data_IF_956493961091
#
_entry.id   IF_956493961091
#
_cell.length_a   1.000
_cell.length_b   1.000
_cell.length_c   1.000
_cell.angle_alpha   90.00
_cell.angle_beta   90.00
_cell.angle_gamma   90.00
#
_symmetry.space_group_name_H-M   'P 1'
#
loop_
_entity.id
_entity.type
_entity.pdbx_description
1 polymer ?
#
# COMPACT_ATOMS: atom_id res chain seq x y z
N UNK A 1 41.76 22.64 40.29
CA UNK A 1 43.08 23.13 39.59
C UNK A 1 43.70 21.73 39.59
N UNK A 2 43.68 21.01 38.27
CA UNK A 2 45.07 19.93 38.05
C UNK A 2 44.68 18.43 38.27
N UNK A 3 44.40 17.78 37.89
CA UNK A 3 44.60 16.74 37.37
C UNK A 3 45.99 15.31 36.94
N UNK A 4 45.87 14.29 36.90
CA UNK A 4 46.29 13.58 36.55
C UNK A 4 46.05 11.95 36.75
N UNK A 5 46.31 10.83 36.18
CA UNK A 5 46.60 9.68 35.83
C UNK A 5 45.67 8.76 35.18
N UNK A 6 46.23 8.27 34.01
CA UNK A 6 47.00 7.37 33.22
C UNK A 6 46.03 6.00 33.69
N UNK A 7 46.02 5.32 32.41
CA UNK A 7 46.26 4.33 31.94
C UNK A 7 46.26 3.83 30.32
N UNK A 8 47.50 2.94 29.76
CA UNK A 8 47.67 3.08 28.48
C UNK A 8 47.52 2.09 27.86
N UNK A 9 47.21 2.35 26.63
CA UNK A 9 47.67 1.30 25.20
C UNK A 9 46.87 -0.10 25.75
N UNK A 10 46.64 -0.68 24.68
CA UNK A 10 45.90 -1.60 23.85
C UNK A 10 45.86 -1.49 22.53
N UNK A 11 46.89 -1.48 21.61
CA UNK A 11 46.79 -1.99 20.00
C UNK A 11 45.21 -2.71 19.83
N UNK A 12 44.16 -2.56 19.65
CA UNK A 12 43.76 -3.43 18.89
C UNK A 12 43.00 -2.88 17.44
N UNK A 13 43.89 -3.33 16.15
CA UNK A 13 43.30 -2.90 15.16
C UNK A 13 41.84 -3.74 14.69
N UNK A 14 40.84 -2.46 14.91
CA UNK A 14 39.54 -3.03 14.92
C UNK A 14 39.45 -2.57 13.07
N UNK A 15 39.80 -3.82 12.36
CA UNK A 15 39.57 -3.67 10.66
C UNK A 15 38.32 -3.01 10.36
N UNK A 16 38.71 -1.52 9.61
CA UNK A 16 38.21 -1.03 8.56
C UNK A 16 37.34 -2.11 7.73
N UNK A 17 36.53 -3.09 8.01
CA UNK A 17 35.91 -3.69 7.35
C UNK A 17 35.03 -2.61 6.46
N UNK A 18 35.64 -1.92 5.16
CA UNK A 18 34.52 -0.90 4.56
C UNK A 18 33.69 -2.29 3.64
N UNK A 19 32.67 -2.40 4.25
CA UNK A 19 31.18 -3.41 3.72
C UNK A 19 31.14 -2.79 2.91
N UNK A 20 31.87 -2.68 1.83
CA UNK A 20 30.56 -2.63 0.34
C UNK A 20 29.40 -3.97 0.03
N UNK A 21 28.76 -3.29 1.21
CA UNK A 21 27.25 -3.72 0.96
C UNK A 21 26.88 -2.65 -0.28
N UNK A 22 26.92 -4.08 -1.12
CA UNK A 22 26.50 -3.64 -2.66
C UNK A 22 24.75 -3.38 -2.08
N UNK A 23 24.51 -2.24 -2.24
CA UNK A 23 22.75 -1.70 -1.53
C UNK A 23 22.45 -1.70 -3.12
N UNK A 24 21.97 -3.20 -3.08
CA UNK A 24 20.60 -3.31 -4.27
C UNK A 24 20.23 -2.37 -3.21
N UNK A 25 19.13 -1.76 -4.65
CA UNK A 25 17.86 -0.72 -3.78
C UNK A 25 16.89 -1.48 -3.00
N UNK A 26 17.17 -1.65 -1.89
CA UNK A 26 16.01 -2.20 -0.47
C UNK A 26 15.34 -0.72 -0.61
N UNK A 27 14.43 -0.39 -1.30
CA UNK A 27 13.21 0.42 -0.84
C UNK A 27 13.12 0.30 1.02
N UNK A 28 13.01 2.02 0.31
CA UNK A 28 13.64 2.60 2.14
C UNK A 28 12.60 1.74 3.25
N UNK A 29 13.61 1.37 4.02
CA UNK A 29 12.67 0.46 4.82
C UNK A 29 11.76 1.21 5.62
N UNK A 30 10.65 0.55 5.34
CA UNK A 30 8.95 1.02 5.73
C UNK A 30 9.44 1.43 7.47
N UNK A 31 9.38 2.97 7.86
CA UNK A 31 9.76 3.53 8.51
C UNK A 31 8.56 4.76 9.45
N UNK A 32 9.11 4.68 10.65
CA UNK A 32 8.23 6.09 11.24
C UNK A 32 7.01 5.41 12.45
N UNK A 33 6.65 6.19 13.67
CA UNK A 33 6.05 5.55 14.28
C UNK A 33 4.40 6.14 14.34
N UNK A 34 4.42 6.73 13.57
CA UNK A 34 3.10 7.77 13.82
C UNK A 34 1.94 7.36 13.14
N UNK A 35 0.57 7.25 13.43
CA UNK A 35 -0.56 6.88 13.27
C UNK A 35 -1.08 7.40 11.62
N UNK A 36 -2.01 6.84 10.47
CA UNK A 36 -2.21 7.53 9.69
C UNK A 36 -2.71 9.01 10.13
N UNK A 37 -2.47 10.24 8.94
CA UNK A 37 -2.68 11.00 9.34
C UNK A 37 -4.33 11.73 9.24
N UNK A 38 -4.99 12.33 10.11
CA UNK A 38 -6.11 12.61 9.72
C UNK A 38 -7.14 13.50 9.15
N UNK A 39 -6.05 13.26 7.68
CA UNK A 39 -6.48 14.36 6.47
C UNK A 39 -8.14 12.62 6.12
N UNK A 40 -8.94 12.82 6.00
CA UNK A 40 -9.65 12.04 5.80
C UNK A 40 -9.74 12.13 4.34
N UNK A 41 -10.11 11.02 3.51
CA UNK A 41 -9.98 10.90 2.39
C UNK A 41 -8.49 11.27 1.34
N UNK A 42 -7.63 10.52 1.86
CA UNK A 42 -6.54 10.10 1.11
C UNK A 42 -6.17 9.36 -0.01
N UNK A 43 -6.03 9.38 -1.04
CA UNK A 43 -5.73 8.27 -1.53
C UNK A 43 -3.90 7.91 -1.83
N UNK A 44 -4.22 6.27 -1.66
CA UNK A 44 -2.33 5.71 -2.26
C UNK A 44 -2.72 4.84 -3.10
N UNK A 45 -1.86 5.03 -4.38
CA UNK A 45 -1.99 4.08 -5.18
C UNK A 45 -0.28 3.49 -5.51
N UNK A 46 -0.21 2.08 -6.12
CA UNK A 46 0.95 2.02 -6.34
C UNK A 46 0.52 0.75 -7.32
N UNK A 47 1.67 0.22 -8.56
CA UNK A 47 1.81 -1.18 -9.72
C UNK A 47 2.68 -1.59 -8.80
N UNK A 48 1.98 -3.18 -9.84
CA UNK A 48 2.95 -4.38 -9.51
C UNK A 48 2.46 -5.15 -10.16
N UNK A 49 3.41 -6.24 -11.07
CA UNK A 49 2.50 -7.26 -11.81
C UNK A 49 1.87 -6.85 -13.04
N UNK A 50 1.57 -5.67 -13.55
CA UNK A 50 0.85 -5.40 -14.39
C UNK A 50 -0.89 -4.98 -13.48
N UNK A 51 -0.85 -4.85 -12.73
CA UNK A 51 -1.96 -4.78 -11.53
C UNK A 51 -1.86 -3.19 -10.88
N UNK A 52 -2.74 -2.27 -10.73
CA UNK A 52 -2.76 -1.13 -9.90
C UNK A 52 -4.34 -1.58 -8.40
N UNK A 53 -3.14 -0.72 -7.65
CA UNK A 53 -3.88 -1.30 -5.94
C UNK A 53 -3.75 0.09 -5.87
N UNK A 54 -5.02 0.70 -5.11
CA UNK A 54 -5.70 1.44 -4.44
C UNK A 54 -5.93 1.74 -3.18
N UNK A 55 -5.43 2.20 -1.82
CA UNK A 55 -5.96 2.52 -1.22
C UNK A 55 -6.63 3.90 -0.93
N UNK A 56 -7.84 4.24 -0.26
CA UNK A 56 -8.44 4.98 -0.27
C UNK A 56 -8.94 4.95 1.26
N UNK A 57 -8.21 6.18 1.97
CA UNK A 57 -8.94 5.88 3.77
C UNK A 57 -10.34 6.95 3.60
N UNK A 58 -11.26 6.21 4.24
CA UNK A 58 -12.46 7.00 4.31
C UNK A 58 -12.79 7.39 5.44
N UNK A 59 -12.02 7.04 6.68
CA UNK A 59 -11.75 7.84 8.08
C UNK A 59 -10.89 7.16 8.60
N UNK A 60 -10.35 7.96 10.09
CA UNK A 60 -9.81 7.63 10.88
C UNK A 60 -9.65 7.70 11.82
N UNK A 61 -9.86 7.46 13.27
CA UNK A 61 -10.25 7.93 14.73
C UNK A 61 -8.51 8.14 14.94
N UNK A 62 -8.18 8.71 15.55
CA UNK A 62 -6.53 8.86 16.02
C UNK A 62 -6.64 7.96 17.13
N UNK A 63 -7.19 8.40 17.98
CA UNK A 63 -7.27 7.96 19.75
C UNK A 63 -7.83 6.81 20.00
N UNK A 64 -8.54 6.18 18.72
CA UNK A 64 -8.66 4.31 18.96
C UNK A 64 -7.70 3.57 18.03
N UNK A 65 -7.33 4.50 17.35
CA UNK A 65 -6.33 3.74 16.07
C UNK A 65 -7.15 3.28 14.97
N UNK A 66 -8.20 3.00 14.70
CA UNK A 66 -9.21 2.73 14.27
C UNK A 66 -9.84 3.28 13.17
N UNK A 67 -10.18 2.76 11.46
CA UNK A 67 -10.85 3.51 10.67
C UNK A 67 -10.95 2.77 9.26
N UNK A 68 -11.39 3.26 8.57
CA UNK A 68 -12.94 2.46 7.17
C UNK A 68 -11.52 3.04 6.48
N UNK A 69 -11.25 2.22 5.37
CA UNK A 69 -10.32 1.95 3.83
C UNK A 69 -11.65 1.25 3.15
N UNK A 70 -10.82 1.87 1.56
CA UNK A 70 -11.67 1.09 0.57
C UNK A 70 -10.16 0.65 -0.50
N UNK A 71 -10.37 -0.77 -0.57
CA UNK A 71 -9.27 -1.32 -1.72
C UNK A 71 -9.72 -1.77 -2.41
N UNK A 72 -8.70 -1.05 -3.42
CA UNK A 72 -9.36 -1.37 -4.73
C UNK A 72 -8.52 -2.03 -5.98
N UNK A 73 -8.07 -3.44 -6.29
CA UNK A 73 -7.08 -3.65 -7.48
C UNK A 73 -7.95 -3.70 -9.08
N UNK A 74 -7.11 -3.21 -9.54
CA UNK A 74 -7.80 -2.98 -11.03
C UNK A 74 -6.39 -3.77 -11.92
N UNK A 75 -6.53 -4.39 -13.11
CA UNK A 75 -5.53 -4.64 -14.01
C UNK A 75 -6.22 -6.44 -14.63
N UNK A 76 -5.51 -7.62 -14.38
CA UNK A 76 -5.93 -8.88 -14.73
C UNK A 76 -7.39 -9.27 -14.17
N UNK A 77 -7.40 -8.98 -12.71
CA UNK A 77 -8.30 -8.71 -11.74
C UNK A 77 -8.87 -8.09 -11.44
N UNK A 78 -9.83 -7.85 -11.24
CA UNK A 78 -10.69 -6.57 -10.55
C UNK A 78 -11.49 -6.76 -9.25
N UNK A 79 -11.05 -5.74 -8.41
CA UNK A 79 -11.56 -5.98 -7.07
C UNK A 79 -11.97 -4.55 -6.53
N UNK A 80 -13.04 -4.28 -5.65
CA UNK A 80 -13.14 -3.36 -4.66
C UNK A 80 -14.42 -3.32 -3.80
N UNK A 81 -13.18 -3.37 -2.24
CA UNK A 81 -14.60 -3.42 -1.31
C UNK A 81 -14.23 -2.53 -0.56
N UNK A 82 -14.83 -2.05 0.63
CA UNK A 82 -14.45 -1.36 2.14
C UNK A 82 -14.68 -1.95 3.21
N UNK A 83 -13.65 -2.20 3.76
CA UNK A 83 -13.11 -3.13 5.38
C UNK A 83 -12.73 -1.49 6.37
N UNK A 84 -12.64 -2.40 7.33
CA UNK A 84 -12.46 -1.86 8.81
C UNK A 84 -10.87 -2.42 8.89
N UNK A 85 -10.17 -1.14 9.90
CA UNK A 85 -8.81 -1.45 9.70
C UNK A 85 -8.88 -1.05 11.38
N UNK A 86 -7.71 -1.56 11.94
CA UNK A 86 -6.72 -0.83 13.12
C UNK A 86 -5.56 -0.83 13.06
N UNK A 87 -4.79 -0.06 13.40
CA UNK A 87 -3.27 0.62 13.36
C UNK A 87 -2.60 0.41 14.71
N UNK A 88 -1.19 -0.73 14.66
CA UNK A 88 -0.89 -1.05 15.88
C UNK A 88 0.86 -0.58 15.28
N UNK A 89 1.45 0.14 15.97
CA UNK A 89 2.68 1.08 15.41
C UNK A 89 2.27 1.12 13.87
N UNK A 90 3.24 0.25 12.93
CA UNK A 90 3.43 0.22 11.62
C UNK A 90 2.10 -0.05 10.95
N UNK A 91 1.98 -1.66 11.67
CA UNK A 91 1.02 -2.93 10.99
C UNK A 91 -0.38 -2.23 10.61
N UNK A 92 -1.40 -2.25 9.88
CA UNK A 92 -2.49 -2.36 9.42
C UNK A 92 -3.69 -3.49 9.28
N UNK A 93 -4.34 -3.84 10.29
CA UNK A 93 -5.08 -5.15 10.23
C UNK A 93 -6.32 -4.68 10.03
N UNK A 94 -6.92 -5.48 8.90
CA UNK A 94 -8.10 -5.53 8.14
C UNK A 94 -8.75 -6.69 8.54
N UNK A 95 -10.29 -5.65 9.05
CA UNK A 95 -10.94 -6.91 9.49
C UNK A 95 -11.47 -8.09 8.81
N UNK A 96 -11.59 -7.88 7.31
CA UNK A 96 -11.98 -8.53 5.76
C UNK A 96 -11.28 -7.75 4.86
N UNK A 97 -10.36 -8.73 4.44
CA UNK A 97 -9.57 -8.10 3.00
C UNK A 97 -10.09 -8.99 2.00
N UNK A 98 -10.72 -8.03 1.12
CA UNK A 98 -11.25 -8.62 -0.72
C UNK A 98 -9.85 -8.59 -1.20
N UNK A 99 -9.26 -10.08 -1.18
CA UNK A 99 -8.34 -10.39 -2.32
C UNK A 99 -8.61 -10.73 -3.73
N UNK A 100 -8.09 -10.62 -4.60
CA UNK A 100 -8.37 -11.04 -5.90
C UNK A 100 -8.36 -12.86 -6.35
N UNK A 101 -8.53 -13.13 -6.63
CA UNK A 101 -8.15 -15.03 -7.08
C UNK A 101 -6.59 -15.19 -7.45
N UNK A 102 -5.68 -15.54 -6.71
CA UNK A 102 -4.41 -15.84 -6.86
C UNK A 102 -3.64 -15.10 -5.81
N UNK A 103 -3.72 -13.95 -4.42
CA UNK A 103 -3.43 -13.55 -3.91
C UNK A 103 -3.49 -14.39 -2.54
N UNK A 104 -2.50 -15.35 -1.74
CA UNK A 104 -2.95 -16.23 -0.88
C UNK A 104 -2.51 -15.32 0.32
N UNK A 105 -1.83 -14.31 0.26
CA UNK A 105 -1.46 -13.44 1.63
C UNK A 105 -1.18 -11.88 1.29
N UNK A 106 -1.42 -11.22 2.34
CA UNK A 106 -1.60 -9.70 2.55
C UNK A 106 -1.16 -9.27 3.98
N UNK A 107 0.01 -8.70 3.39
CA UNK A 107 0.14 -7.50 4.79
C UNK A 107 -0.14 -6.47 4.44
N UNK A 108 -0.12 -5.35 5.16
CA UNK A 108 -0.10 -3.88 4.92
C UNK A 108 0.58 -2.95 6.43
N UNK A 109 1.02 -2.23 6.05
CA UNK A 109 2.11 -1.23 6.99
C UNK A 109 1.38 0.07 6.41
N UNK A 110 1.14 0.78 7.10
CA UNK A 110 1.51 2.40 6.57
C UNK A 110 2.99 2.87 7.75
N UNK A 111 3.94 3.51 6.87
CA UNK A 111 5.37 4.20 6.65
C UNK A 111 5.37 5.49 6.64
N UNK A 112 5.20 6.10 8.11
CA UNK A 112 4.98 7.19 8.23
C UNK A 112 5.81 8.37 8.00
N UNK A 113 6.67 7.77 7.72
CA UNK A 113 8.14 8.92 7.45
C UNK A 113 8.13 9.38 5.76
N UNK A 114 6.97 8.21 4.87
CA UNK A 114 7.33 8.27 3.42
C UNK A 114 5.59 8.53 3.37
N UNK A 115 5.01 8.78 4.48
CA UNK A 115 3.20 8.99 3.88
C UNK A 115 2.89 7.92 2.63
N UNK A 116 3.52 6.94 3.22
CA UNK A 116 2.98 5.56 2.24
C UNK A 116 2.55 4.42 2.60
N UNK A 117 1.41 3.44 1.58
CA UNK A 117 1.73 1.60 2.37
C UNK A 117 2.53 1.32 1.92
N UNK A 118 3.11 0.08 2.38
CA UNK A 118 3.62 -0.80 1.93
C UNK A 118 2.46 -2.00 2.13
N UNK A 119 2.53 -2.46 1.06
CA UNK A 119 1.58 -3.82 0.94
C UNK A 119 2.38 -5.22 0.73
N UNK A 120 2.52 -5.87 1.36
CA UNK A 120 3.78 -7.25 1.02
C UNK A 120 2.65 -8.35 1.08
N UNK A 121 2.20 -8.93 -0.71
CA UNK A 121 1.84 -9.93 -0.78
C UNK A 121 2.33 -11.07 -1.38
N UNK A 122 1.57 -12.20 -1.30
CA UNK A 122 2.10 -13.29 -2.14
C UNK A 122 0.92 -13.41 -3.59
N UNK A 123 1.36 -13.07 -4.59
CA UNK A 123 0.87 -13.65 -5.71
C UNK A 123 0.88 -14.89 -6.70
N UNK A 124 0.43 -15.38 -6.91
CA UNK A 124 0.55 -16.83 -7.60
C UNK A 124 1.96 -17.51 -7.28
N UNK A 125 1.97 -17.54 -5.83
CA UNK A 125 3.00 -17.79 -5.04
C UNK A 125 4.89 -17.00 -5.10
N UNK A 126 4.36 -15.89 -5.98
CA UNK A 126 5.57 -14.77 -6.16
C UNK A 126 5.33 -13.77 -5.02
N UNK A 127 6.49 -13.65 -3.87
CA UNK A 127 6.46 -12.69 -2.64
C UNK A 127 6.60 -11.51 -3.48
N UNK A 128 5.51 -10.26 -3.31
CA UNK A 128 5.43 -8.94 -4.02
C UNK A 128 5.30 -8.25 -2.68
N UNK A 129 6.52 -7.63 -2.92
CA UNK A 129 5.86 -5.69 -2.22
C UNK A 129 5.90 -4.49 -3.47
N UNK A 130 4.69 -4.01 -2.76
CA UNK A 130 4.27 -2.69 -3.56
C UNK A 130 4.02 -1.44 -2.31
N UNK A 131 4.61 -0.59 -2.69
CA UNK A 131 4.34 0.73 -2.21
C UNK A 131 3.41 1.89 -3.31
N UNK A 132 2.65 2.05 -2.07
CA UNK A 132 1.35 2.62 -2.38
C UNK A 132 1.86 3.97 -1.85
N UNK A 133 2.29 5.27 -3.07
CA UNK A 133 2.15 6.36 -2.52
C UNK A 133 1.09 7.37 -2.45
N UNK A 134 1.37 8.55 -1.86
CA UNK A 134 -0.34 9.30 -1.90
C UNK A 134 -0.24 10.11 -3.41
N UNK A 135 -1.59 10.07 -4.01
CA UNK A 135 -2.22 10.44 -4.64
C UNK A 135 -3.26 10.73 -4.65
N UNK A 136 -3.62 11.73 -5.86
CA UNK A 136 -5.05 12.41 -5.86
C UNK A 136 -6.15 11.36 -5.82
N UNK A 137 -7.05 11.18 -4.89
CA UNK A 137 -8.44 10.03 -4.91
C UNK A 137 -9.41 10.77 -6.65
N UNK A 138 -9.27 9.51 -7.74
CA UNK A 138 -9.91 9.25 -9.15
C UNK A 138 -11.40 9.37 -8.29
N UNK A 139 -11.93 10.57 -8.88
CA UNK A 139 -13.92 10.50 -8.59
C UNK A 139 -14.15 9.44 -9.59
N UNK A 140 -15.08 9.17 -8.56
CA UNK A 140 -15.63 7.20 -9.34
C UNK A 140 -16.41 8.07 -10.76
N UNK A 141 -15.64 8.01 -12.04
CA UNK A 141 -16.29 7.93 -13.22
C UNK A 141 -17.19 7.17 -13.30
N UNK A 142 -18.59 7.89 -13.23
CA UNK A 142 -19.94 7.58 -13.65
C UNK A 142 -19.84 7.65 -15.43
N UNK A 143 -19.19 6.80 -15.78
CA UNK A 143 -19.06 6.55 -17.55
C UNK A 143 -18.60 4.97 -17.63
N UNK A 144 -19.31 4.32 -17.30
CA UNK A 144 -19.04 2.68 -18.18
C UNK A 144 -20.53 2.21 -18.35
N UNK A 145 -21.30 2.87 -18.52
CA UNK A 145 -22.92 2.66 -19.23
C UNK A 145 -24.00 3.00 -20.14
N UNK A 146 -22.88 3.43 -21.05
CA UNK A 146 -23.40 3.94 -23.10
C UNK A 146 -22.00 3.68 -23.72
N UNK A 147 -21.94 1.94 -23.78
CA UNK A 147 -22.06 1.42 -24.91
C UNK A 147 -22.87 0.21 -24.81
N UNK A 148 -24.04 0.10 -24.26
CA UNK A 148 -24.83 -1.81 -25.02
C UNK A 148 -24.69 -0.64 -26.65
N UNK A 149 -24.27 -1.84 -27.49
CA UNK A 149 -24.48 -1.58 -29.06
C UNK A 149 -26.29 -2.00 -28.96
N UNK A 150 -26.47 -1.02 -29.37
CA UNK A 150 -27.89 -1.04 -29.68
C UNK A 150 -28.19 -2.09 -30.89
N UNK A 151 -28.38 -3.38 -30.84
CA UNK A 151 -28.70 -3.87 -31.94
C UNK A 151 -29.91 -3.65 -32.57
N UNK A 152 -29.97 -2.80 -33.61
CA UNK A 152 -31.38 -2.43 -34.31
C UNK A 152 -32.51 -3.62 -34.22
N UNK A 153 -33.34 -3.77 -33.65
CA UNK A 153 -34.69 -4.29 -33.97
C UNK A 153 -35.72 -3.79 -35.15
N UNK A 154 -34.98 -4.76 -36.18
CA UNK A 154 -35.88 -4.54 -37.55
C UNK A 154 -37.17 -5.48 -37.59
N UNK A 155 -37.91 -4.64 -36.93
CA UNK A 155 -39.34 -4.49 -37.11
C UNK A 155 -39.51 -4.38 -38.83
N UNK A 156 -40.06 -5.85 -39.55
CA UNK A 156 -40.50 -6.00 -41.09
C UNK A 156 -42.14 -5.46 -40.55
N UNK A 157 -42.45 -4.90 -41.37
CA UNK A 157 -43.79 -4.12 -41.33
C UNK A 157 -44.54 -5.14 -42.37
N UNK A 158 -45.17 -6.12 -42.56
CA UNK A 158 -45.71 -6.75 -43.47
C UNK A 158 -47.33 -6.55 -43.88
N UNK A 159 -47.36 -5.18 -44.59
CA UNK A 159 -48.70 -4.83 -45.35
C UNK A 159 -49.32 -5.84 -46.14
N UNK A 160 -50.27 -6.72 -45.91
CA UNK A 160 -51.30 -7.78 -46.79
C UNK A 160 -52.51 -7.73 -45.81
#
# INVERSE_FOLDING_TARGET
MSSWSSFLCFLNIFQLVSSSSVTIARHEACSGEHNLAQEVSSCFVGEALGESVRIKVLAFNATEKEGMLQLRGTGVSNTECETQFSQAAQAISLREACLPSGVSSLTVKYCSDQDAFLLQAVVAGIPTDVILEKATCPQASLMQSVIRRDRPVQHHFHTT
#
